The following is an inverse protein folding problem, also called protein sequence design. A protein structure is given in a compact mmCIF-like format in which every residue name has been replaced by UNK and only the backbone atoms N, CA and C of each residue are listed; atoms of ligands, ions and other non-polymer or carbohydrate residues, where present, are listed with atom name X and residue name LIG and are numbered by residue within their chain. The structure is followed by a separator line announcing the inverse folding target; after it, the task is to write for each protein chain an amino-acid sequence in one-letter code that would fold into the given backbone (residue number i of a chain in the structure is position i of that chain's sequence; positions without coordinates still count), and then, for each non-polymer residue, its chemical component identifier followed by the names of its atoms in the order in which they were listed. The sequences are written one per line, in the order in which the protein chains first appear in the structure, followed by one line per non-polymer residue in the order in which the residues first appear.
data_IF_204322400508
#
_entry.id   IF_204322400508
#
_cell.length_a   1.000
_cell.length_b   1.000
_cell.length_c   1.000
_cell.angle_alpha   90.00
_cell.angle_beta   90.00
_cell.angle_gamma   90.00
#
_symmetry.space_group_name_H-M   'P 1'
#
loop_
_entity.id
_entity.type
_entity.pdbx_description
1 polymer ?
#
# COMPACT_ATOMS: atom_id res chain seq x y z
N UNK A 1 16.56 -17.18 5.32
CA UNK A 1 16.91 -15.53 6.30
C UNK A 1 15.86 -14.71 5.43
N UNK A 2 14.92 -13.84 6.08
CA UNK A 2 14.13 -13.39 5.81
C UNK A 2 14.32 -12.04 5.49
N UNK A 3 13.92 -11.74 3.95
CA UNK A 3 14.59 -10.62 3.37
C UNK A 3 13.61 -9.65 3.35
N UNK A 4 12.97 -9.03 4.26
CA UNK A 4 12.48 -7.61 4.04
C UNK A 4 11.99 -6.61 2.90
N UNK A 5 13.32 -5.80 2.81
CA UNK A 5 13.97 -5.09 1.72
C UNK A 5 13.24 -5.19 0.49
N UNK A 6 13.64 -6.56 -0.09
CA UNK A 6 13.43 -7.40 -1.39
C UNK A 6 12.15 -7.80 -1.55
N UNK A 7 11.15 -7.96 -0.46
CA UNK A 7 10.15 -8.29 -0.72
C UNK A 7 9.61 -7.10 -0.48
N UNK A 8 9.36 -6.36 -0.12
CA UNK A 8 8.64 -4.76 -0.11
C UNK A 8 9.27 -3.94 -1.30
N UNK A 9 10.45 -3.87 -1.84
CA UNK A 9 10.70 -3.48 -3.91
C UNK A 9 9.62 -4.71 -4.33
N UNK A 10 9.70 -5.85 -4.39
CA UNK A 10 9.05 -6.66 -5.15
C UNK A 10 7.02 -6.30 -5.20
N UNK A 11 6.65 -6.01 -3.82
CA UNK A 11 5.55 -5.22 -3.91
C UNK A 11 5.30 -4.40 -4.19
N UNK A 12 5.97 -2.95 -4.61
CA UNK A 12 5.97 -1.74 -5.32
C UNK A 12 6.10 -2.14 -6.87
N UNK A 13 7.16 -2.76 -7.12
CA UNK A 13 7.34 -3.40 -8.43
C UNK A 13 5.87 -4.06 -8.98
N UNK A 14 5.43 -4.77 -8.16
CA UNK A 14 3.89 -5.95 -8.67
C UNK A 14 2.95 -4.62 -8.84
N UNK A 15 2.78 -3.46 -8.06
CA UNK A 15 2.08 -2.54 -8.40
C UNK A 15 2.00 -1.24 -9.41
N UNK A 16 3.13 -1.45 -9.80
CA UNK A 16 3.50 -0.52 -11.44
C UNK A 16 3.05 -1.09 -12.13
N UNK A 17 3.69 -2.49 -12.34
CA UNK A 17 3.21 -3.42 -13.38
C UNK A 17 1.83 -3.99 -13.92
N UNK A 18 1.04 -4.19 -12.12
CA UNK A 18 -0.32 -4.11 -12.42
C UNK A 18 -0.76 -3.06 -12.79
N UNK A 19 -0.38 -1.61 -12.96
CA UNK A 19 -1.19 -0.54 -12.97
C UNK A 19 -0.98 -0.12 -14.90
N UNK A 20 -0.02 -1.27 -15.03
CA UNK A 20 -0.04 -1.18 -16.74
C UNK A 20 -0.43 -2.51 -17.49
N UNK A 21 -0.92 -3.07 -16.83
CA UNK A 21 -1.98 -4.02 -17.57
C UNK A 21 -3.55 -3.73 -18.00
N UNK A 22 -4.11 -2.31 -17.39
CA UNK A 22 -5.12 -2.04 -18.02
C UNK A 22 -4.93 -0.71 -17.26
N UNK A 23 -5.69 0.46 -18.03
CA UNK A 23 -5.91 1.99 -17.57
C UNK A 23 -7.01 1.56 -16.74
N UNK A 24 -8.21 0.68 -16.83
CA UNK A 24 -8.91 -0.02 -15.57
C UNK A 24 -8.53 0.14 -14.43
N UNK A 25 -7.23 -0.48 -13.97
CA UNK A 25 -6.96 -0.75 -12.57
C UNK A 25 -6.70 0.46 -11.75
N UNK A 26 -6.51 1.55 -12.46
CA UNK A 26 -6.60 2.76 -11.39
C UNK A 26 -6.63 4.03 -12.32
N UNK A 27 -7.55 4.00 -13.06
CA UNK A 27 -8.43 5.43 -13.72
C UNK A 27 -8.96 6.11 -12.86
N UNK A 28 -9.52 5.97 -11.88
CA UNK A 28 -10.40 6.92 -11.13
C UNK A 28 -9.34 8.21 -10.38
N UNK A 29 -9.94 8.77 -10.62
CA UNK A 29 -8.84 10.21 -9.64
C UNK A 29 -8.59 10.20 -8.77
N UNK A 30 -9.30 9.92 -7.80
CA UNK A 30 -9.06 9.44 -5.67
C UNK A 30 -7.81 8.60 -6.14
N UNK A 31 -8.22 7.60 -6.48
CA UNK A 31 -6.91 6.56 -6.19
C UNK A 31 -5.45 6.90 -7.09
N UNK A 32 -5.96 7.50 -8.27
CA UNK A 32 -4.33 8.16 -8.63
C UNK A 32 -4.08 8.92 -7.81
N UNK A 33 -4.55 9.91 -7.42
CA UNK A 33 -3.98 10.93 -6.43
C UNK A 33 -3.76 10.66 -4.64
N UNK A 34 -4.29 9.55 -3.80
CA UNK A 34 -3.78 8.20 -3.31
C UNK A 34 -2.57 7.95 -3.78
N UNK A 35 -2.79 7.47 -4.77
CA UNK A 35 -1.06 6.92 -5.20
C UNK A 35 0.04 7.44 -5.38
N UNK A 36 -0.33 8.96 -5.77
CA UNK A 36 0.61 10.03 -6.47
C UNK A 36 1.36 10.22 -4.83
N UNK A 37 0.31 10.49 -4.11
CA UNK A 37 0.61 10.83 -2.61
C UNK A 37 1.77 10.08 -1.70
N UNK A 38 0.98 8.72 -1.86
CA UNK A 38 1.71 7.67 -1.19
C UNK A 38 3.28 7.41 -1.92
N UNK A 39 3.37 7.31 -3.24
CA UNK A 39 4.80 6.95 -3.90
C UNK A 39 5.48 8.66 -4.13
N UNK A 40 5.24 9.80 -3.25
CA UNK A 40 6.26 10.52 -3.00
C UNK A 40 6.15 10.62 -1.32
N UNK A 41 5.42 10.09 -0.64
CA UNK A 41 5.85 10.47 0.48
C UNK A 41 7.20 9.69 1.32
N UNK A 42 7.95 10.00 1.53
CA UNK A 42 9.38 9.69 2.18
C UNK A 42 9.33 8.46 3.44
N UNK A 43 8.16 8.52 4.34
CA UNK A 43 7.81 7.76 5.04
C UNK A 43 7.15 6.36 4.33
N UNK A 44 6.35 6.57 3.65
CA UNK A 44 6.35 5.33 2.94
C UNK A 44 7.54 4.10 2.44
N UNK A 45 7.45 3.29 2.43
CA UNK A 45 8.37 1.95 1.76
C UNK A 45 7.91 1.63 1.05
N UNK A 46 6.80 1.03 1.33
CA UNK A 46 5.80 0.56 -0.61
C UNK A 46 4.23 0.62 0.12
N UNK A 47 3.41 0.49 -1.22
CA UNK A 47 2.04 0.46 -1.45
C UNK A 47 1.63 -0.25 -2.69
N UNK A 48 0.00 -0.60 -2.23
CA UNK A 48 -0.06 -1.41 -3.67
C UNK A 48 -1.84 -1.21 -3.05
N UNK A 49 -2.72 -0.86 -4.08
CA UNK A 49 -4.34 -1.37 -3.92
C UNK A 49 -4.40 -2.93 -4.18
N UNK A 50 -5.21 -3.28 -3.34
CA UNK A 50 -5.70 -4.40 -3.29
C UNK A 50 -7.01 -4.86 -3.70
N UNK A 51 -7.39 -5.94 -4.19
CA UNK A 51 -8.49 -6.39 -4.91
C UNK A 51 -7.58 -6.67 -6.14
N UNK A 52 -9.10 -5.98 -7.39
CA UNK A 52 -9.20 -6.26 -8.95
C UNK A 52 -8.17 -4.71 -9.42
N UNK A 53 -8.62 -3.96 -8.32
CA UNK A 53 -8.29 -2.16 -8.95
C UNK A 53 -9.54 -1.51 -8.87
N UNK A 54 -9.10 -0.02 -9.60
CA UNK A 54 -10.46 1.11 -9.43
C UNK A 54 -10.99 0.71 -8.18
N UNK A 55 -10.76 0.83 -7.00
CA UNK A 55 -11.71 0.78 -6.35
C UNK A 55 -10.94 -0.01 -4.46
N UNK A 56 -11.69 0.06 -3.35
CA UNK A 56 -11.34 -0.70 -2.73
C UNK A 56 -9.94 0.26 -1.13
N UNK A 57 -9.06 -0.40 -0.89
CA UNK A 57 -8.27 -0.30 0.30
C UNK A 57 -6.48 -0.45 -0.39
N UNK A 58 -6.13 0.27 -0.19
CA UNK A 58 -4.57 0.85 -0.67
C UNK A 58 -3.91 -0.35 1.05
N UNK A 59 -3.02 -1.11 0.78
CA UNK A 59 -2.28 -1.28 1.83
C UNK A 59 -0.73 -0.70 1.69
N UNK A 60 0.01 0.16 2.70
CA UNK A 60 0.85 0.84 2.90
C UNK A 60 1.39 0.00 3.97
N UNK A 61 3.26 0.46 3.71
CA UNK A 61 4.20 -0.20 4.62
C UNK A 61 4.88 1.06 4.65
N UNK A 62 5.27 1.72 6.03
CA UNK A 62 6.07 1.90 6.30
C UNK A 62 7.18 1.50 7.78
N UNK A 63 8.15 2.62 8.05
CA UNK A 63 8.72 2.52 8.92
C UNK A 63 7.72 2.56 10.08
N UNK A 64 8.10 1.51 11.18
CA UNK A 64 7.71 1.36 12.67
C UNK A 64 6.94 2.48 12.95
N UNK A 65 5.83 2.87 13.53
CA UNK A 65 5.09 4.10 14.29
C UNK A 65 5.31 5.49 13.56
N UNK A 66 5.76 5.58 12.17
CA UNK A 66 6.21 6.64 11.48
C UNK A 66 5.17 7.56 10.49
N UNK A 67 4.33 6.83 9.99
CA UNK A 67 3.47 7.17 8.89
C UNK A 67 2.64 7.90 9.59
N UNK A 68 2.88 8.91 8.55
CA UNK A 68 1.32 9.94 8.78
C UNK A 68 0.85 10.25 7.55
N UNK A 69 -0.29 10.25 7.22
CA UNK A 69 -1.58 10.11 6.21
C UNK A 69 -2.36 10.98 6.40
N UNK A 70 -3.09 11.72 5.49
CA UNK A 70 -3.96 12.28 5.56
C UNK A 70 -5.80 11.68 5.11
N UNK A 71 -5.25 10.64 5.28
CA UNK A 71 -6.63 9.66 4.88
C UNK A 71 -6.92 8.67 6.08
N UNK A 72 -8.11 8.29 5.73
CA UNK A 72 -8.67 7.31 6.43
C UNK A 72 -7.98 6.48 7.03
N UNK A 73 -7.61 5.75 8.21
CA UNK A 73 -6.66 4.30 8.03
C UNK A 73 -6.76 3.20 9.10
N UNK A 74 -6.69 2.13 8.57
CA UNK A 74 -6.77 0.97 9.82
C UNK A 74 -5.00 0.60 9.96
N UNK A 75 -4.88 0.55 10.78
CA UNK A 75 -3.26 -0.20 11.62
C UNK A 75 -3.84 -1.56 11.54
N UNK A 76 -2.96 -2.07 10.68
CA UNK A 76 -2.89 -3.28 10.79
C UNK A 76 -1.32 -4.13 11.41
N UNK A 77 -1.64 -4.63 12.64
CA UNK A 77 -0.77 -5.53 13.23
C UNK A 77 -0.72 -7.26 12.69
N UNK A 78 0.63 -7.15 12.11
CA UNK A 78 0.79 -8.71 11.85
C UNK A 78 1.93 -9.21 12.89
N UNK A 79 0.93 -10.60 13.85
CA UNK A 79 1.84 -11.22 14.39
C UNK A 79 2.31 -12.76 13.98
N UNK A 80 3.03 -13.62 14.86
CA UNK A 80 3.31 -14.48 13.47
C UNK A 80 2.47 -15.79 14.06
N UNK A 81 1.30 -15.33 14.34
CA UNK A 81 0.04 -16.14 15.46
C UNK A 81 -1.16 -16.11 13.79
N UNK A 82 -1.27 -15.03 12.89
CA UNK A 82 -1.81 -14.39 12.23
C UNK A 82 -2.25 -12.69 12.67
N UNK A 83 -3.20 -12.26 11.68
CA UNK A 83 -3.31 -10.95 11.78
C UNK A 83 -4.54 -10.75 12.56
N UNK A 84 -3.82 -9.26 13.58
CA UNK A 84 -5.66 -8.72 14.58
C UNK A 84 -5.43 -7.56 14.02
N UNK A 85 -6.77 -7.08 13.63
CA UNK A 85 -6.70 -5.82 13.52
C UNK A 85 -7.42 -5.09 14.35
N UNK A 86 -7.46 -3.71 14.77
CA UNK A 86 -8.65 -3.02 15.93
C UNK A 86 -8.82 -1.84 14.97
N UNK A 87 -9.74 -1.10 15.48
CA UNK A 87 -10.71 -0.18 14.74
C UNK A 87 -10.31 0.65 16.15
N UNK A 88 -9.68 1.67 16.18
CA UNK A 88 -9.88 2.89 16.68
C UNK A 88 -11.01 3.59 16.64
#
# INVERSE_FOLDING_TARGET
QKNYDEFLHHLNQSWIQKKQTSSSINENTMIKTIDQYLLNDPLVVAHKLCGAGNGGFFLTFSKKDSLTIPYSSVKINVSPDGVKGKKL
#
